data_IF_208947357930
#
_entry.id   IF_208947357930
#
_cell.length_a   1.000
_cell.length_b   1.000
_cell.length_c   1.000
_cell.angle_alpha   90.00
_cell.angle_beta   90.00
_cell.angle_gamma   90.00
#
_symmetry.space_group_name_H-M   'P 1'
#
loop_
_entity.id
_entity.type
_entity.pdbx_description
1 polymer ?
#
# COMPACT_ATOMS: atom_id res chain seq x y z
N UNK A 1 -0.78 -13.21 -6.54
CA UNK A 1 -1.91 -13.08 -5.35
C UNK A 1 -2.89 -11.81 -5.47
N UNK A 2 -3.60 -12.25 -4.47
CA UNK A 2 -4.74 -11.20 -4.37
C UNK A 2 -5.77 -10.92 -2.71
N UNK A 3 -5.29 -9.65 -2.57
CA UNK A 3 -5.57 -9.69 -0.94
C UNK A 3 -6.10 -8.54 -0.54
N UNK A 4 -7.22 -8.26 -0.24
CA UNK A 4 -7.80 -7.11 0.93
C UNK A 4 -7.08 -6.58 2.07
N UNK A 5 -6.40 -5.42 2.09
CA UNK A 5 -6.19 -4.80 3.16
C UNK A 5 -6.96 -3.66 3.89
N UNK A 6 -6.97 -3.65 5.12
CA UNK A 6 -7.54 -2.27 5.76
C UNK A 6 -5.55 -1.91 6.32
N UNK A 7 -6.31 -0.12 6.02
CA UNK A 7 -5.53 0.85 6.38
C UNK A 7 -5.98 1.83 7.25
N UNK A 8 -5.32 1.98 8.62
CA UNK A 8 -6.01 2.93 9.86
C UNK A 8 -4.99 3.78 10.20
N UNK A 9 -5.94 4.81 10.89
CA UNK A 9 -4.83 6.05 11.47
C UNK A 9 -4.56 5.69 12.89
N UNK A 10 -3.16 5.65 13.45
CA UNK A 10 -3.72 5.40 15.11
C UNK A 10 -3.70 6.88 15.75
N UNK A 11 -3.44 6.82 16.88
CA UNK A 11 -4.11 8.13 17.77
C UNK A 11 -3.20 9.32 17.44
N UNK A 12 -2.31 9.36 16.72
CA UNK A 12 -1.57 9.88 16.31
C UNK A 12 -1.39 10.70 15.15
N UNK A 13 -2.60 9.97 14.45
CA UNK A 13 -2.79 10.14 12.72
C UNK A 13 -1.92 9.42 12.00
N UNK A 14 -0.99 8.45 12.28
CA UNK A 14 0.37 7.32 11.89
C UNK A 14 -1.11 6.68 10.96
N UNK A 15 -0.19 6.10 9.83
CA UNK A 15 -0.96 5.26 9.05
C UNK A 15 -0.65 3.80 9.37
N UNK A 16 -1.19 3.10 9.34
CA UNK A 16 -0.47 1.33 9.55
C UNK A 16 -1.71 0.32 8.59
N UNK A 17 -1.07 -0.41 8.48
CA UNK A 17 -1.84 -1.57 7.88
C UNK A 17 -1.84 -2.99 8.73
N UNK A 18 -3.46 -3.15 8.36
CA UNK A 18 -3.74 -3.99 8.71
C UNK A 18 -3.21 -5.28 8.70
N UNK A 19 -2.59 -5.92 9.04
CA UNK A 19 -2.04 -7.55 8.55
C UNK A 19 -1.92 -8.33 9.99
N UNK A 20 -2.70 -9.01 10.41
CA UNK A 20 -2.68 -9.79 11.90
C UNK A 20 -1.85 -11.03 11.65
N UNK A 21 -1.02 -11.36 10.60
CA UNK A 21 -0.39 -12.74 10.64
C UNK A 21 0.98 -12.41 10.39
N UNK A 22 1.45 -10.88 10.40
CA UNK A 22 2.53 -10.48 10.40
C UNK A 22 3.02 -10.92 12.40
N UNK A 23 4.14 -11.56 12.43
CA UNK A 23 4.53 -11.77 13.65
C UNK A 23 5.55 -10.98 13.90
N UNK A 24 5.95 -9.85 13.15
CA UNK A 24 7.06 -9.08 13.80
C UNK A 24 6.36 -7.74 14.51
N UNK A 25 7.13 -6.23 14.64
CA UNK A 25 6.62 -5.41 15.05
C UNK A 25 5.65 -4.86 14.63
N UNK A 26 4.70 -4.13 15.47
CA UNK A 26 3.91 -3.42 14.89
C UNK A 26 3.81 -1.77 13.96
N UNK A 27 4.89 -1.36 14.49
CA UNK A 27 6.22 -0.41 13.82
C UNK A 27 6.41 -0.93 12.23
N UNK A 28 6.70 -1.94 11.68
CA UNK A 28 7.22 -2.29 10.88
C UNK A 28 5.62 -2.15 9.85
N UNK A 29 4.59 -1.73 10.15
CA UNK A 29 3.47 -1.82 9.83
C UNK A 29 2.97 -0.69 9.24
N UNK A 30 3.85 0.16 9.86
CA UNK A 30 3.41 1.61 10.09
C UNK A 30 3.67 2.08 8.18
N UNK A 31 2.88 2.95 7.70
CA UNK A 31 2.82 3.15 6.32
C UNK A 31 3.77 4.47 6.31
N UNK A 32 4.88 4.71 5.61
CA UNK A 32 5.64 6.06 5.27
C UNK A 32 6.28 6.16 3.85
N UNK A 33 6.95 7.43 4.02
CA UNK A 33 7.73 7.62 2.31
C UNK A 33 7.06 8.09 1.10
N UNK A 34 5.52 8.89 1.58
CA UNK A 34 4.53 8.60 0.78
C UNK A 34 3.42 7.70 0.49
N UNK A 35 3.54 6.45 1.15
CA UNK A 35 2.59 5.57 1.34
C UNK A 35 1.10 6.09 2.02
N UNK A 36 1.42 7.13 3.55
CA UNK A 36 1.25 7.61 4.11
C UNK A 36 0.32 8.71 3.13
N UNK A 37 0.90 9.06 2.58
CA UNK A 37 0.23 10.49 1.17
C UNK A 37 -0.50 9.79 0.78
N UNK A 38 -0.76 8.70 -0.34
CA UNK A 38 -1.23 8.45 -1.31
C UNK A 38 -2.66 7.77 -0.07
N UNK A 39 -2.80 7.13 0.92
CA UNK A 39 -3.47 6.58 1.94
C UNK A 39 -4.48 7.66 2.19
N UNK A 40 -3.87 9.20 2.54
CA UNK A 40 -4.60 10.19 2.64
C UNK A 40 -5.55 10.72 1.31
N UNK A 41 -4.81 10.59 0.50
CA UNK A 41 -5.79 10.66 -0.89
C UNK A 41 -7.12 9.98 -1.17
N UNK A 42 -6.92 8.28 -0.63
CA UNK A 42 -7.49 7.54 -0.47
C UNK A 42 -8.81 7.42 0.06
N UNK A 43 -8.33 7.71 1.20
CA UNK A 43 -9.46 8.17 2.84
C UNK A 43 -9.83 9.06 2.42
N UNK A 44 -9.54 10.39 2.24
CA UNK A 44 -9.85 11.48 2.18
C UNK A 44 -10.12 12.41 3.57
N UNK A 45 -11.60 11.72 4.30
CA UNK A 45 -11.77 12.38 5.76
C UNK A 45 -11.71 11.19 6.47
N UNK A 46 -11.89 9.94 5.79
CA UNK A 46 -11.60 8.82 7.03
C UNK A 46 -10.57 8.63 7.66
N UNK A 47 -10.57 8.12 8.85
CA UNK A 47 -9.51 7.69 9.68
C UNK A 47 -8.84 6.21 9.20
N UNK A 48 -9.52 5.36 8.01
CA UNK A 48 -9.59 4.00 7.63
C UNK A 48 -9.99 3.78 5.99
N UNK A 49 -9.29 2.77 5.46
CA UNK A 49 -9.64 2.24 4.27
C UNK A 49 -9.48 0.96 4.10
N UNK A 50 -9.93 0.37 2.73
CA UNK A 50 -9.63 -1.01 2.72
C UNK A 50 -9.44 -0.96 0.76
N UNK A 51 -8.26 -1.69 1.08
CA UNK A 51 -7.97 -1.69 -0.57
C UNK A 51 -7.43 -3.25 -0.65
N UNK A 52 -8.41 -3.51 -1.69
CA UNK A 52 -7.88 -4.47 -3.08
C UNK A 52 -6.34 -4.74 -3.26
N UNK A 53 -5.37 -5.54 -2.75
CA UNK A 53 -4.34 -5.71 -3.58
C UNK A 53 -3.99 -6.72 -4.24
N UNK A 54 -3.07 -6.59 -5.92
CA UNK A 54 -2.66 -7.53 -6.48
C UNK A 54 -1.76 -7.42 -7.16
N UNK A 55 -1.23 -8.47 -7.56
CA UNK A 55 0.10 -8.71 -8.42
C UNK A 55 -0.30 -8.83 -10.08
N UNK A 56 -1.48 -9.05 -9.92
CA UNK A 56 -2.10 -9.72 -11.12
C UNK A 56 -3.09 -8.69 -11.55
N UNK A 57 -3.38 -7.78 -12.92
CA UNK A 57 -4.27 -7.27 -13.45
C UNK A 57 -5.55 -7.33 -12.84
N UNK A 58 -6.50 -6.24 -12.68
CA UNK A 58 -7.37 -6.42 -12.16
C UNK A 58 -7.81 -4.70 -12.49
N UNK A 59 -9.74 -4.73 -13.06
CA UNK A 59 -9.91 -3.73 -13.86
C UNK A 59 -10.37 -2.69 -13.39
N UNK A 60 -10.15 -1.53 -14.02
CA UNK A 60 -10.53 -0.13 -13.10
C UNK A 60 -9.28 -0.17 -11.93
N UNK A 61 -8.13 -0.87 -11.44
CA UNK A 61 -7.52 -0.51 -10.29
C UNK A 61 -6.55 0.63 -10.83
N UNK A 62 -6.04 1.13 -9.55
CA UNK A 62 -4.31 2.59 -10.07
C UNK A 62 -3.45 1.13 -9.86
N UNK A 63 -2.42 1.44 -10.46
CA UNK A 63 -1.00 0.78 -10.64
C UNK A 63 -0.12 1.38 -9.64
N UNK A 64 1.11 0.89 -8.82
CA UNK A 64 2.65 0.65 -8.32
C UNK A 64 3.42 0.10 -9.42
N UNK A 65 4.32 1.04 -10.50
CA UNK A 65 5.26 0.43 -10.88
C UNK A 65 6.70 0.07 -9.83
N UNK A 66 6.96 -0.64 -9.68
CA UNK A 66 8.27 -0.72 -9.10
C UNK A 66 9.32 -0.37 -9.70
N UNK A 67 9.79 0.37 -9.42
CA UNK A 67 10.98 1.51 -10.19
C UNK A 67 12.49 1.03 -9.36
N UNK A 68 12.61 0.69 -8.51
CA UNK A 68 13.79 0.37 -7.15
C UNK A 68 13.94 -0.80 -6.25
N UNK A 69 14.28 -1.44 -6.18
CA UNK A 69 14.61 -2.88 -4.83
C UNK A 69 15.86 -2.19 -3.90
N UNK A 70 15.16 -1.83 -2.58
CA UNK A 70 15.63 -1.42 -1.51
C UNK A 70 16.64 -2.32 -0.86
N UNK A 71 17.93 -2.27 -0.37
CA UNK A 71 18.64 -3.26 0.32
C UNK A 71 18.16 -3.50 1.76
N UNK A 72 18.36 -4.45 2.34
CA UNK A 72 17.94 -5.15 3.20
C UNK A 72 18.18 -3.79 4.65
N UNK A 73 19.67 -3.51 4.65
CA UNK A 73 19.79 -2.33 5.69
C UNK A 73 19.35 -0.86 5.62
N UNK A 74 18.54 -0.52 4.48
CA UNK A 74 17.70 0.62 4.10
C UNK A 74 16.29 -0.08 4.11
N UNK A 75 16.15 -0.79 5.11
CA UNK A 75 14.36 -1.10 4.85
C UNK A 75 13.65 -2.29 4.25
N UNK A 76 14.48 -2.89 3.25
CA UNK A 76 14.09 -3.69 2.11
C UNK A 76 13.25 -3.26 1.25
N UNK A 77 12.30 -3.96 0.75
CA UNK A 77 11.33 -3.97 0.27
C UNK A 77 11.32 -3.16 -1.65
N UNK A 78 11.02 -1.93 -1.68
CA UNK A 78 11.15 -1.45 -3.19
C UNK A 78 10.24 -0.11 -3.24
N UNK A 79 10.72 1.03 -3.94
CA UNK A 79 10.27 2.14 -4.64
C UNK A 79 9.42 1.70 -5.75
N UNK A 80 8.06 2.72 -5.30
CA UNK A 80 7.19 2.32 -5.98
C UNK A 80 6.83 3.86 -7.19
N UNK A 81 6.24 3.53 -8.32
CA UNK A 81 5.84 5.03 -8.65
C UNK A 81 4.48 5.00 -9.28
N UNK A 82 3.67 5.66 -8.83
CA UNK A 82 2.00 6.16 -8.97
C UNK A 82 2.14 7.14 -10.06
N UNK A 83 2.09 6.81 -11.39
CA UNK A 83 2.33 7.63 -12.25
C UNK A 83 0.68 8.71 -12.24
N UNK A 84 -0.23 7.80 -12.47
CA UNK A 84 -1.33 8.43 -12.15
C UNK A 84 -2.42 7.94 -11.46
N UNK A 85 -3.61 8.88 -10.57
CA UNK A 85 -4.54 8.49 -9.92
C UNK A 85 -5.52 9.36 -10.05
N UNK A 86 -7.09 8.30 -10.33
CA UNK A 86 -7.93 8.85 -10.89
C UNK A 86 -8.01 9.74 -12.13
N UNK A 87 -7.14 9.47 -12.88
CA UNK A 87 -6.78 9.71 -14.39
C UNK A 87 -6.12 11.05 -14.11
N UNK A 88 -5.48 11.52 -13.21
CA UNK A 88 -4.80 13.10 -13.03
C UNK A 88 -3.16 12.30 -12.64
N UNK A 89 -2.20 12.72 -13.77
CA UNK A 89 -1.20 12.93 -13.73
C UNK A 89 -0.64 13.09 -11.86
N UNK A 90 0.24 12.58 -11.69
CA UNK A 90 0.94 12.63 -9.77
C UNK A 90 2.20 12.34 -10.42
N UNK A 91 3.13 11.62 -10.45
CA UNK A 91 4.35 10.90 -10.43
C UNK A 91 4.88 10.74 -8.72
N UNK A 92 3.99 10.18 -8.15
CA UNK A 92 4.30 9.86 -6.69
C UNK A 92 4.67 8.57 -6.34
N UNK A 93 6.30 9.16 -5.87
CA UNK A 93 6.99 7.98 -5.49
C UNK A 93 6.67 7.35 -4.02
N UNK A 94 6.71 6.06 -3.73
CA UNK A 94 6.24 5.13 -2.54
C UNK A 94 6.91 4.21 -2.33
N UNK A 95 7.77 4.36 -0.93
CA UNK A 95 8.77 3.21 -0.80
C UNK A 95 7.29 2.14 -0.16
N UNK A 96 7.57 0.98 0.00
CA UNK A 96 6.70 -0.02 0.06
C UNK A 96 7.72 -1.03 0.75
N UNK A 97 8.17 -1.77 2.46
CA UNK A 97 9.01 -2.02 2.84
C UNK A 97 9.17 -3.55 2.87
N UNK A 98 9.87 -4.35 3.58
CA UNK A 98 9.78 -6.00 3.40
C UNK A 98 8.15 -6.64 3.56
N UNK A 99 7.55 -6.08 4.43
CA UNK A 99 6.74 -6.49 4.85
C UNK A 99 5.89 -6.78 3.49
N UNK A 100 6.00 -6.19 2.13
CA UNK A 100 5.73 -6.09 1.18
C UNK A 100 5.63 -7.73 0.78
N UNK A 101 6.84 -8.05 0.80
CA UNK A 101 7.44 -10.16 0.34
C UNK A 101 6.57 -10.58 1.42
N UNK A 102 6.38 -10.11 2.80
CA UNK A 102 5.57 -11.29 3.54
C UNK A 102 4.28 -11.09 2.70
N UNK A 103 3.70 -10.49 2.05
CA UNK A 103 2.38 -10.00 1.87
C UNK A 103 2.20 -10.80 0.62
N UNK A 104 2.90 -10.84 -0.05
CA UNK A 104 2.80 -11.24 -1.94
C UNK A 104 3.91 -12.92 -2.19
N UNK A 105 4.75 -12.73 -1.26
CA UNK A 105 5.61 -13.73 -1.11
C UNK A 105 6.33 -13.99 -2.12
N UNK A 106 7.09 -12.24 -2.47
CA UNK A 106 7.72 -11.95 -3.54
C UNK A 106 8.19 -10.31 -3.16
N UNK A 107 8.40 -9.73 -4.24
CA UNK A 107 8.32 -7.90 -4.48
C UNK A 107 8.18 -8.19 -5.87
N UNK A 108 6.94 -7.40 -5.86
CA UNK A 108 6.17 -7.62 -7.39
C UNK A 108 6.52 -6.55 -8.16
N UNK A 109 6.51 -6.41 -9.31
CA UNK A 109 6.77 -5.82 -10.25
C UNK A 109 5.67 -4.47 -10.47
N UNK A 110 4.38 -4.88 -10.19
CA UNK A 110 3.58 -4.14 -10.43
C UNK A 110 2.25 -4.52 -9.23
N UNK A 111 1.78 -3.47 -8.92
CA UNK A 111 0.83 -3.90 -7.81
C UNK A 111 -0.30 -3.42 -8.05
N UNK A 112 -1.49 -3.73 -8.15
CA UNK A 112 -2.79 -3.22 -9.05
C UNK A 112 -3.53 -2.95 -7.09
N UNK A 113 -4.16 -1.77 -7.26
CA UNK A 113 -5.52 -1.46 -6.41
C UNK A 113 -6.36 -0.81 -6.35
N UNK A 114 -7.21 -1.00 -5.49
CA UNK A 114 -8.39 -0.37 -5.62
C UNK A 114 -8.79 -0.22 -4.03
N UNK A 115 -9.99 0.84 -3.98
CA UNK A 115 -10.56 0.69 -2.71
C UNK A 115 -11.53 -0.07 -3.08
N UNK A 116 -12.21 -1.00 -1.85
CA UNK A 116 -13.22 -2.16 -1.74
C UNK A 116 -14.06 -1.07 -0.77
N UNK A 117 -15.14 -0.65 -1.50
CA UNK A 117 -16.08 0.17 -0.68
C UNK A 117 -16.29 -0.94 0.66
N UNK A 118 -17.42 -0.03 1.75
CA UNK A 118 -18.36 -0.77 2.74
C UNK A 118 -18.90 -1.48 2.04
N UNK A 119 -19.78 -2.93 1.71
CA UNK A 119 -20.86 -3.38 1.72
C UNK A 119 -22.12 -3.08 2.44
N UNK A 120 -22.26 -2.13 2.12
CA UNK A 120 -23.81 -2.11 2.86
C UNK A 120 -24.62 -3.05 3.20
N UNK A 121 -24.44 -3.63 3.96
CA UNK A 121 -25.20 -4.87 4.54
C UNK A 121 -27.04 -4.54 4.78
#
# INVERSE_FOLDING_TARGET
MERTIRFYKNAKHEWYADIPEWGGAIEDLQMVEGADELLNWIAVSENECKLLMADEHVDQAEILHLVYVREENLGGGGDYLLEQFKGAYKDHKIWLCGVTEFVFKQLPEKIYFKKVGQLLS
#
